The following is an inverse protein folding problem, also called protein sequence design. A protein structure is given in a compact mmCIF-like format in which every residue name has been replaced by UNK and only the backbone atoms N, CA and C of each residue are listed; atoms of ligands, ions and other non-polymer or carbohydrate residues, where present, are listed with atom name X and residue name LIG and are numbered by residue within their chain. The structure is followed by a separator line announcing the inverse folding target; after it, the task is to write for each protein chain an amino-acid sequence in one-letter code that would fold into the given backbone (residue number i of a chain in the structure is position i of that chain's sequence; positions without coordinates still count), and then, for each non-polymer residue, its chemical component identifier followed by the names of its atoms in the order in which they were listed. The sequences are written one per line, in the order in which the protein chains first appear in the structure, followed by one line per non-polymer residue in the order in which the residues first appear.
data_IF_676833711147
#
_entry.id   IF_676833711147
#
_cell.length_a   1.000
_cell.length_b   1.000
_cell.length_c   1.000
_cell.angle_alpha   90.00
_cell.angle_beta   90.00
_cell.angle_gamma   90.00
#
_symmetry.space_group_name_H-M   'P 1'
#
loop_
_entity.id
_entity.type
_entity.pdbx_description
1 polymer ?
#
# COMPACT_ATOMS: atom_id res chain seq x y z
N UNK A 1 -15.53 1.36 13.55
CA UNK A 1 -16.86 1.17 12.83
C UNK A 1 -18.05 0.91 13.37
N UNK A 2 -18.20 1.95 14.44
CA UNK A 2 -19.89 1.97 14.24
C UNK A 2 -20.79 2.75 13.37
N UNK A 3 -21.94 2.02 12.76
CA UNK A 3 -22.90 1.75 12.04
C UNK A 3 -23.33 3.29 11.56
N UNK A 4 -22.17 4.29 10.71
CA UNK A 4 -22.92 5.18 10.02
C UNK A 4 -23.67 4.57 8.83
N UNK A 5 -25.31 4.01 8.93
CA UNK A 5 -26.15 3.12 8.42
C UNK A 5 -25.80 2.51 6.30
N UNK A 6 -25.02 3.42 5.84
CA UNK A 6 -24.93 3.09 4.15
C UNK A 6 -23.41 2.80 3.64
N UNK A 7 -22.60 3.04 4.18
CA UNK A 7 -21.04 2.51 4.22
C UNK A 7 -21.03 0.99 3.67
N UNK A 8 -20.64 1.41 2.05
CA UNK A 8 -20.83 -0.11 1.62
C UNK A 8 -19.17 -0.42 1.05
N UNK A 9 -17.90 0.48 1.42
CA UNK A 9 -16.99 0.73 0.68
C UNK A 9 -15.91 1.19 1.44
N UNK A 10 -14.69 0.58 2.34
CA UNK A 10 -13.66 0.83 2.97
C UNK A 10 -12.51 1.05 2.02
N UNK A 11 -11.70 1.94 1.53
CA UNK A 11 -10.65 2.25 0.69
C UNK A 11 -9.39 2.26 2.53
N UNK A 12 -8.28 1.64 1.98
CA UNK A 12 -7.44 1.51 3.05
C UNK A 12 -6.04 1.35 2.58
N UNK A 13 -4.75 2.00 3.39
CA UNK A 13 -3.39 1.42 3.58
C UNK A 13 -3.03 0.94 4.44
N UNK A 14 -3.50 -0.37 4.54
CA UNK A 14 -3.10 -1.03 5.94
C UNK A 14 -1.79 -0.87 6.33
N UNK A 15 -0.82 -1.34 5.13
CA UNK A 15 0.95 -1.53 5.26
C UNK A 15 1.59 -0.39 5.75
N UNK A 16 1.31 0.49 5.19
CA UNK A 16 1.61 1.80 5.54
C UNK A 16 0.96 3.17 5.34
N UNK A 17 0.11 3.89 5.93
CA UNK A 17 -1.04 4.64 5.90
C UNK A 17 -0.43 5.70 5.19
N UNK A 18 -0.96 6.39 4.14
CA UNK A 18 -0.81 7.82 3.93
C UNK A 18 -2.13 8.72 4.04
N UNK A 19 -1.59 9.91 5.17
CA UNK A 19 -0.13 10.22 4.55
C UNK A 19 0.82 9.82 6.09
N UNK A 20 -0.14 9.07 7.66
CA UNK A 20 0.50 9.36 8.62
C UNK A 20 1.67 8.05 8.78
N UNK A 21 2.12 7.47 7.65
CA UNK A 21 3.01 6.08 8.06
C UNK A 21 2.64 4.97 9.25
N UNK A 22 1.08 5.11 9.84
CA UNK A 22 0.81 4.02 10.58
C UNK A 22 0.80 3.05 10.12
N UNK A 23 0.88 1.65 10.77
CA UNK A 23 0.65 0.15 10.24
C UNK A 23 -0.35 -0.61 10.90
N UNK A 24 -1.32 -1.03 9.90
CA UNK A 24 -2.46 -1.32 10.67
C UNK A 24 -2.03 -2.40 11.52
N UNK A 25 -2.96 -3.12 12.77
CA UNK A 25 -2.19 -3.89 13.74
C UNK A 25 -3.50 -5.32 13.09
N UNK A 26 -2.49 -6.29 13.46
CA UNK A 26 -3.35 -7.82 12.99
C UNK A 26 -5.22 -7.48 13.51
N UNK A 27 -5.28 -6.96 14.60
CA UNK A 27 -6.80 -6.75 15.62
C UNK A 27 -7.43 -6.15 14.13
N UNK A 28 -7.16 -4.72 14.13
CA UNK A 28 -7.71 -3.94 13.36
C UNK A 28 -7.82 -4.38 11.61
N UNK A 29 -6.97 -5.12 11.20
CA UNK A 29 -7.27 -6.23 9.96
C UNK A 29 -8.60 -6.62 10.17
N UNK A 30 -8.37 -8.01 11.14
CA UNK A 30 -9.59 -8.54 11.36
C UNK A 30 -10.67 -8.09 11.59
N UNK A 31 -11.18 -7.53 12.24
CA UNK A 31 -12.14 -6.17 12.60
C UNK A 31 -12.84 -5.45 11.22
N UNK A 32 -11.77 -5.01 10.41
CA UNK A 32 -12.15 -4.51 9.12
C UNK A 32 -12.55 -5.68 8.39
N UNK A 33 -12.56 -7.19 8.43
CA UNK A 33 -12.84 -7.85 7.81
C UNK A 33 -14.18 -8.17 7.83
N UNK A 34 -14.24 -8.39 9.32
CA UNK A 34 -15.73 -8.39 9.67
C UNK A 34 -16.73 -7.45 9.46
N UNK A 35 -16.13 -6.40 9.34
CA UNK A 35 -17.25 -5.38 9.04
C UNK A 35 -17.32 -5.55 7.99
N UNK A 36 -16.59 -5.85 6.86
CA UNK A 36 -17.19 -5.90 5.42
C UNK A 36 -18.33 -6.97 5.38
N UNK A 37 -17.93 -8.41 6.02
CA UNK A 37 -18.75 -9.55 6.15
C UNK A 37 -19.99 -8.73 6.67
N UNK A 38 -20.32 -8.24 7.74
CA UNK A 38 -21.85 -8.18 8.18
C UNK A 38 -22.32 -7.12 7.02
N UNK A 39 -21.70 -5.87 6.95
CA UNK A 39 -22.72 -5.17 6.08
C UNK A 39 -22.42 -5.46 4.75
N UNK A 40 -22.16 -6.65 4.04
CA UNK A 40 -21.84 -6.75 2.88
C UNK A 40 -20.76 -5.92 1.96
N UNK A 41 -19.97 -5.55 2.80
CA UNK A 41 -19.16 -4.45 2.00
C UNK A 41 -18.10 -5.00 1.48
N UNK A 42 -17.42 -4.09 0.67
CA UNK A 42 -16.15 -3.92 -0.05
C UNK A 42 -14.86 -3.36 0.58
N UNK A 43 -13.72 -3.74 0.60
CA UNK A 43 -12.33 -3.34 1.42
C UNK A 43 -11.63 -2.98 0.10
N UNK A 44 -11.50 -1.94 -0.49
CA UNK A 44 -9.91 -1.85 -1.32
C UNK A 44 -8.89 -1.52 -0.51
N UNK A 45 -7.67 -2.13 -0.60
CA UNK A 45 -6.77 -2.38 -0.07
C UNK A 45 -5.40 -1.52 -1.12
N UNK A 46 -5.11 -0.41 -0.70
CA UNK A 46 -4.00 0.01 -1.81
C UNK A 46 -2.74 -0.31 -0.66
N UNK A 47 -1.98 -0.95 -1.78
CA UNK A 47 -0.46 -1.47 -1.18
C UNK A 47 0.66 -0.83 -2.12
N UNK A 48 0.87 0.30 -1.83
CA UNK A 48 2.03 0.88 -2.64
C UNK A 48 3.06 0.87 -2.25
N UNK A 49 3.67 0.06 -1.18
CA UNK A 49 5.15 0.52 -0.73
C UNK A 49 5.48 -0.51 0.13
N UNK A 50 4.27 -1.64 0.80
CA UNK A 50 4.38 -2.81 1.68
C UNK A 50 5.78 -3.50 1.16
N UNK A 51 6.51 -3.88 0.30
CA UNK A 51 7.62 -4.58 0.10
C UNK A 51 9.01 -3.56 1.20
N UNK A 52 8.43 -2.31 1.29
CA UNK A 52 10.04 -1.60 2.01
C UNK A 52 9.75 -1.66 3.56
N UNK A 53 9.54 -3.11 4.14
CA UNK A 53 9.65 -3.03 5.71
C UNK A 53 10.70 -3.30 5.63
N UNK A 54 11.19 -2.97 7.46
CA UNK A 54 12.71 -2.68 7.91
C UNK A 54 12.81 -3.20 8.94
N UNK A 55 11.73 -3.60 9.83
CA UNK A 55 11.42 -4.16 11.00
C UNK A 55 10.30 -4.66 11.12
N UNK A 56 10.71 -5.91 12.15
CA UNK A 56 9.65 -7.07 12.61
C UNK A 56 9.20 -8.05 11.56
N UNK A 57 8.25 -8.99 11.71
CA UNK A 57 7.42 -9.76 10.22
C UNK A 57 6.57 -8.81 9.30
N UNK A 58 6.64 -9.71 8.30
CA UNK A 58 5.80 -8.89 7.41
C UNK A 58 4.15 -9.32 7.98
N UNK A 59 3.15 -8.44 7.95
CA UNK A 59 1.77 -8.26 8.33
C UNK A 59 1.31 -8.96 6.55
N UNK A 60 0.30 -9.73 6.69
CA UNK A 60 0.03 -10.55 5.71
C UNK A 60 -1.72 -9.37 5.52
N UNK A 61 -1.50 -9.40 4.21
CA UNK A 61 -2.34 -8.56 3.49
C UNK A 61 -3.54 -8.60 3.92
N UNK A 62 -4.69 -7.60 4.33
CA UNK A 62 -6.43 -7.79 3.79
C UNK A 62 -6.81 -9.22 2.96
N UNK A 63 -6.05 -8.83 1.44
CA UNK A 63 -6.21 -9.87 0.83
C UNK A 63 -6.30 -11.12 1.13
N UNK A 64 -5.32 -11.66 1.51
CA UNK A 64 -4.50 -12.98 2.21
C UNK A 64 -5.29 -13.12 3.08
N UNK A 65 -5.79 -12.39 3.94
CA UNK A 65 -6.72 -12.84 5.07
C UNK A 65 -7.92 -12.75 5.09
N UNK A 66 -8.48 -12.46 3.44
CA UNK A 66 -10.11 -12.52 3.54
C UNK A 66 -10.27 -14.08 2.82
N UNK A 67 -11.05 -14.51 3.53
CA UNK A 67 -11.93 -15.47 3.05
C UNK A 67 -13.29 -15.54 2.86
N UNK A 68 -13.81 -14.49 2.50
CA UNK A 68 -15.16 -14.26 1.88
C UNK A 68 -14.91 -13.22 0.76
N UNK A 69 -13.77 -13.23 0.50
CA UNK A 69 -13.52 -12.69 -0.92
C UNK A 69 -14.35 -11.26 -1.53
N UNK A 70 -14.13 -10.48 -0.05
CA UNK A 70 -14.16 -8.91 0.02
C UNK A 70 -13.84 -7.66 -0.05
N UNK A 71 -12.08 -7.78 -0.91
CA UNK A 71 -10.82 -7.28 -0.90
C UNK A 71 -10.60 -7.18 -2.27
N UNK A 72 -10.62 -5.89 -2.14
CA UNK A 72 -9.96 -5.58 -3.59
C UNK A 72 -8.46 -5.59 -2.93
N UNK A 73 -7.43 -6.22 -3.94
CA UNK A 73 -6.39 -5.61 -3.54
C UNK A 73 -5.34 -4.55 -4.87
N UNK A 74 -4.88 -3.61 -4.69
CA UNK A 74 -4.44 -2.61 -5.38
C UNK A 74 -2.77 -2.86 -5.51
N UNK A 75 -2.03 -2.83 -6.27
CA UNK A 75 -0.75 -2.88 -6.22
C UNK A 75 0.07 -2.57 -7.30
N UNK A 76 1.60 -1.25 -6.96
CA UNK A 76 2.00 -0.67 -8.23
C UNK A 76 3.52 -1.42 -8.41
N UNK A 77 3.80 -1.31 -9.57
CA UNK A 77 5.37 -1.23 -9.56
C UNK A 77 6.08 0.29 -9.69
N UNK A 78 5.34 1.27 -10.01
CA UNK A 78 5.66 2.72 -9.86
C UNK A 78 6.56 2.81 -9.02
N UNK A 79 6.65 2.04 -7.46
CA UNK A 79 7.36 2.26 -6.56
C UNK A 79 8.29 1.71 -6.06
N UNK A 80 8.21 -0.03 -6.68
CA UNK A 80 9.05 -0.94 -6.62
C UNK A 80 9.93 -0.67 -7.53
N UNK A 81 9.47 -0.67 -8.49
CA UNK A 81 10.64 -0.65 -10.05
C UNK A 81 11.06 0.46 -10.34
N UNK A 82 10.08 1.45 -10.41
CA UNK A 82 10.55 2.76 -11.25
C UNK A 82 9.37 3.36 -11.85
N UNK A 83 9.32 4.61 -11.53
CA UNK A 83 7.39 5.83 -11.51
C UNK A 83 7.33 5.77 -12.88
N UNK A 84 8.22 5.93 -14.12
CA UNK A 84 7.60 6.37 -15.22
C UNK A 84 7.18 4.77 -15.88
N UNK A 85 7.20 3.20 -15.56
CA UNK A 85 6.89 2.43 -15.69
C UNK A 85 4.62 2.56 -15.94
N UNK A 86 4.56 3.15 -15.27
CA UNK A 86 3.05 4.06 -14.79
C UNK A 86 2.23 2.47 -14.78
N UNK A 87 2.82 1.21 -14.58
CA UNK A 87 1.90 0.20 -14.31
C UNK A 87 1.65 -0.18 -12.96
N UNK A 88 0.29 -0.76 -12.89
CA UNK A 88 -0.46 -1.53 -11.55
C UNK A 88 -0.94 -2.54 -11.99
N UNK A 89 -1.90 -3.21 -10.65
CA UNK A 89 -2.41 -4.31 -10.98
C UNK A 89 -3.33 -4.31 -10.10
N UNK A 90 -4.39 -5.35 -10.40
CA UNK A 90 -5.81 -5.49 -9.17
C UNK A 90 -5.58 -6.76 -9.13
N UNK A 91 -6.21 -7.33 -7.66
CA UNK A 91 -6.29 -8.78 -7.51
C UNK A 91 -7.36 -8.54 -6.92
N UNK A 92 -8.43 -9.06 -7.99
CA UNK A 92 -9.94 -9.19 -7.44
C UNK A 92 -10.63 -10.45 -6.53
N UNK A 93 -11.84 -10.44 -6.44
CA UNK A 93 -12.69 -11.79 -5.58
C UNK A 93 -13.10 -11.91 -7.34
N UNK A 94 -13.12 -13.50 -7.78
CA UNK A 94 -13.52 -13.84 -8.85
C UNK A 94 -14.67 -14.09 -9.30
N UNK A 95 -16.01 -13.45 -8.37
CA UNK A 95 -17.11 -12.78 -8.66
C UNK A 95 -17.03 -11.44 -9.44
N UNK A 96 -16.10 -10.53 -8.86
CA UNK A 96 -15.97 -9.26 -9.65
C UNK A 96 -15.15 -9.07 -10.63
N UNK A 97 -14.04 -10.21 -11.53
CA UNK A 97 -13.47 -9.87 -12.13
C UNK A 97 -14.07 -9.38 -13.44
N UNK A 98 -14.95 -10.60 -14.48
CA UNK A 98 -15.74 -10.00 -15.39
C UNK A 98 -15.81 -8.82 -15.86
N UNK A 99 -16.75 -8.45 -14.53
CA UNK A 99 -17.34 -6.73 -14.18
C UNK A 99 -16.60 -5.69 -14.57
N UNK A 100 -15.33 -6.15 -13.90
CA UNK A 100 -14.20 -5.09 -14.00
C UNK A 100 -13.61 -5.21 -15.51
N UNK A 101 -13.85 -6.40 -15.99
CA UNK A 101 -12.90 -6.49 -17.03
C UNK A 101 -13.55 -5.88 -18.25
N UNK A 102 -14.89 -5.96 -18.27
CA UNK A 102 -15.86 -5.63 -19.14
C UNK A 102 -15.88 -3.93 -19.25
N UNK A 103 -15.79 -3.57 -18.16
CA UNK A 103 -15.92 -1.83 -17.67
C UNK A 103 -14.59 -1.36 -18.13
N UNK A 104 -13.12 -1.75 -17.60
CA UNK A 104 -11.75 -1.79 -18.18
C UNK A 104 -11.70 -1.58 -19.99
N UNK A 105 -12.57 -2.53 -20.24
CA UNK A 105 -12.46 -3.06 -21.85
C UNK A 105 -13.43 -1.35 -22.52
N UNK A 106 -14.17 -1.05 -21.74
CA UNK A 106 -14.83 0.70 -22.03
C UNK A 106 -14.26 1.81 -21.73
N UNK A 107 -13.39 1.59 -20.55
CA UNK A 107 -13.16 2.86 -20.16
C UNK A 107 -12.02 3.34 -21.17
N UNK A 108 -10.68 2.26 -21.13
CA UNK A 108 -9.24 1.88 -21.81
C UNK A 108 -9.01 1.65 -22.36
N UNK A 109 -9.81 0.73 -23.47
CA UNK A 109 -9.71 -0.20 -23.93
C UNK A 109 -8.90 -1.78 -24.04
N UNK A 110 -7.61 -1.20 -24.27
CA UNK A 110 -6.45 -2.02 -23.51
C UNK A 110 -5.22 -1.45 -22.97
N UNK A 111 -4.66 -2.00 -21.98
CA UNK A 111 -3.38 -1.41 -21.23
C UNK A 111 -1.77 -1.37 -22.48
N UNK A 112 -0.94 -0.45 -22.03
CA UNK A 112 0.22 -0.48 -22.70
C UNK A 112 0.94 -2.29 -22.49
N UNK A 113 0.76 -2.94 -23.41
CA UNK A 113 0.82 -4.47 -23.49
C UNK A 113 2.75 -4.63 -23.21
N UNK A 114 3.52 -3.95 -24.21
CA UNK A 114 5.10 -3.82 -24.35
C UNK A 114 5.89 -3.74 -22.49
N UNK A 115 5.10 -3.11 -22.17
CA UNK A 115 5.44 -2.77 -20.54
C UNK A 115 5.31 -3.75 -20.24
N UNK A 116 3.90 -4.14 -20.18
CA UNK A 116 3.79 -5.60 -19.18
C UNK A 116 4.48 -7.05 -19.39
N UNK A 117 4.73 -6.73 -21.01
CA UNK A 117 5.53 -7.88 -21.15
C UNK A 117 6.60 -8.01 -20.91
N UNK A 118 7.90 -6.70 -21.00
CA UNK A 118 8.98 -6.41 -20.39
C UNK A 118 9.00 -6.91 -18.60
N UNK A 119 8.00 -6.00 -17.75
CA UNK A 119 8.03 -6.72 -16.83
C UNK A 119 7.57 -8.08 -16.75
N UNK A 120 6.96 -8.74 -17.11
CA UNK A 120 6.74 -10.26 -16.71
C UNK A 120 8.22 -11.01 -16.82
N UNK A 121 8.77 -10.60 -18.02
CA UNK A 121 10.05 -11.25 -18.81
C UNK A 121 10.88 -11.13 -17.36
N UNK A 122 10.82 -9.66 -16.85
CA UNK A 122 11.98 -8.99 -15.69
C UNK A 122 12.08 -9.84 -14.61
N UNK A 123 10.25 -10.46 -14.36
CA UNK A 123 9.76 -11.36 -12.87
C UNK A 123 10.43 -12.54 -13.12
N UNK A 124 10.07 -13.19 -14.45
CA UNK A 124 10.28 -14.47 -14.78
C UNK A 124 11.77 -15.27 -14.55
N UNK A 125 12.61 -14.18 -15.12
CA UNK A 125 14.34 -13.70 -14.93
C UNK A 125 15.05 -13.69 -13.53
N UNK A 126 13.52 -13.70 -12.50
CA UNK A 126 14.16 -13.63 -11.44
C UNK A 126 15.33 -11.83 -11.08
N UNK A 127 15.24 -11.41 -11.69
CA UNK A 127 15.68 -10.05 -11.86
C UNK A 127 14.54 -8.88 -10.95
N UNK A 128 13.42 -8.86 -10.75
CA UNK A 128 12.52 -8.38 -9.77
C UNK A 128 12.65 -8.94 -8.64
N UNK A 129 12.92 -10.00 -7.95
CA UNK A 129 13.10 -9.90 -6.25
C UNK A 129 14.77 -9.37 -6.17
N UNK A 130 15.61 -10.10 -7.01
CA UNK A 130 16.97 -9.23 -7.06
C UNK A 130 16.65 -7.46 -7.12
N UNK A 131 15.93 -6.97 -7.51
CA UNK A 131 15.90 -5.33 -7.77
C UNK A 131 15.29 -4.82 -6.25
N UNK A 132 13.93 -5.76 -6.14
CA UNK A 132 13.36 -5.41 -4.96
C UNK A 132 14.37 -5.07 -3.72
N UNK A 133 15.15 -6.63 -2.72
CA UNK A 133 15.88 -6.85 -2.15
C UNK A 133 17.10 -5.29 -2.10
N UNK A 134 17.91 -5.13 -3.36
CA UNK A 134 18.34 -4.13 -3.56
C UNK A 134 17.83 -2.47 -2.98
N UNK A 135 16.76 -2.22 -3.81
CA UNK A 135 15.97 -1.05 -3.27
C UNK A 135 15.42 -1.20 -1.69
N UNK A 136 15.01 -2.51 -0.85
CA UNK A 136 14.79 -2.12 0.32
C UNK A 136 16.24 -1.66 0.86
N UNK A 137 17.19 -2.24 0.80
CA UNK A 137 18.53 -1.80 1.33
C UNK A 137 18.79 -0.47 1.21
N UNK A 138 18.41 0.28 0.12
CA UNK A 138 18.77 1.29 -0.24
C UNK A 138 18.40 2.57 0.32
N UNK A 139 16.54 2.19 0.53
CA UNK A 139 15.87 2.50 0.93
C UNK A 139 16.16 2.79 2.36
N UNK A 140 16.58 1.59 3.39
CA UNK A 140 17.11 1.37 4.96
C UNK A 140 17.95 2.74 4.79
N UNK A 141 18.85 2.20 3.96
CA UNK A 141 20.74 3.20 4.42
C UNK A 141 19.66 4.45 4.52
N UNK A 142 19.12 5.58 3.63
CA UNK A 142 18.68 6.33 3.10
C UNK A 142 17.82 6.97 4.51
N UNK A 143 16.83 5.83 5.11
CA UNK A 143 16.15 6.23 6.37
C UNK A 143 16.98 6.47 7.66
N UNK A 144 17.60 5.35 7.78
CA UNK A 144 18.69 5.65 8.44
C UNK A 144 19.62 6.87 8.73
N UNK A 145 20.06 7.45 7.49
CA UNK A 145 20.65 8.17 7.25
C UNK A 145 19.56 9.98 7.83
N UNK A 146 18.88 9.60 7.28
CA UNK A 146 17.89 10.47 7.52
C UNK A 146 17.59 10.93 9.33
N UNK A 147 17.21 9.47 9.69
CA UNK A 147 16.99 9.53 11.30
C UNK A 147 18.49 9.67 11.94
N UNK A 148 19.62 9.40 11.88
CA UNK A 148 20.90 10.01 12.00
C UNK A 148 21.44 11.42 12.13
N UNK A 149 20.91 12.06 10.95
CA UNK A 149 21.35 12.95 10.90
C UNK A 149 20.26 14.12 10.95
N UNK A 150 19.04 13.61 11.65
CA UNK A 150 17.61 14.63 12.08
C UNK A 150 18.43 15.47 13.36
N UNK A 151 18.20 16.67 13.54
CA UNK A 151 18.37 17.62 15.08
C UNK A 151 17.82 17.05 15.23
N UNK A 152 18.40 17.11 17.24
CA UNK A 152 17.70 16.77 18.32
C UNK A 152 16.52 17.77 18.61
N UNK A 153 16.30 18.64 18.01
CA UNK A 153 15.42 19.66 18.31
C UNK A 153 14.95 20.35 17.00
N UNK A 154 14.06 20.73 16.59
CA UNK A 154 13.52 22.02 15.25
C UNK A 154 12.61 22.55 16.44
N UNK A 155 12.41 24.14 16.34
CA UNK A 155 11.55 24.84 16.82
C UNK A 155 10.14 24.58 16.31
N UNK A 156 8.96 24.44 16.63
CA UNK A 156 7.53 24.02 16.35
C UNK A 156 7.55 22.66 15.35
N UNK A 157 8.44 21.89 15.27
CA UNK A 157 8.63 20.65 14.95
C UNK A 157 8.70 19.52 16.04
N UNK A 158 7.36 18.33 15.83
CA UNK A 158 7.20 17.20 16.39
C UNK A 158 8.93 16.21 16.76
N UNK A 159 8.82 15.37 17.54
CA UNK A 159 9.80 14.23 17.24
C UNK A 159 9.64 13.42 16.16
N UNK A 160 10.97 13.00 15.19
CA UNK A 160 10.87 11.36 14.42
C UNK A 160 9.97 10.72 15.19
N UNK A 161 9.16 9.49 14.22
CA UNK A 161 8.25 8.97 14.29
C UNK A 161 9.21 7.70 14.44
N UNK A 162 8.90 6.66 14.84
CA UNK A 162 9.39 5.14 15.03
C UNK A 162 8.87 4.46 13.18
N UNK A 163 10.10 5.06 12.53
CA UNK A 163 9.68 4.26 11.06
C UNK A 163 10.09 2.63 11.31
N UNK A 164 8.95 2.02 11.12
CA UNK A 164 9.49 0.50 10.92
C UNK A 164 9.42 -0.01 9.57
N UNK A 165 8.59 0.87 8.11
CA UNK A 165 8.39 0.40 7.45
C UNK A 165 8.10 1.54 6.65
N UNK A 166 8.09 1.30 4.56
CA UNK A 166 7.20 2.46 4.51
C UNK A 166 8.44 3.55 3.62
N UNK A 167 8.37 4.61 2.14
CA UNK A 167 8.95 5.27 1.66
C UNK A 167 8.83 6.71 2.18
N UNK A 168 8.21 7.09 3.19
CA UNK A 168 7.51 8.30 4.22
C UNK A 168 7.41 8.38 5.28
N UNK A 169 8.03 9.53 5.91
CA UNK A 169 7.68 10.07 7.49
C UNK A 169 7.08 10.84 7.47
N UNK A 170 6.26 10.96 8.26
CA UNK A 170 5.50 12.64 8.89
C UNK A 170 5.61 12.85 9.96
N UNK A 171 5.79 14.12 10.20
CA UNK A 171 6.25 14.80 11.79
C UNK A 171 4.70 15.86 11.85
N UNK A 172 4.69 15.92 12.76
CA UNK A 172 3.60 17.14 13.57
C UNK A 172 4.82 18.01 13.01
N UNK A 173 3.71 19.00 12.79
CA UNK A 173 4.31 21.01 12.87
C UNK A 173 3.22 21.62 13.92
N UNK A 174 3.98 22.44 14.48
CA UNK A 174 2.72 23.50 15.27
C UNK A 174 3.12 24.68 15.09
N UNK A 175 1.77 25.54 15.10
CA UNK A 175 1.55 26.71 14.38
C UNK A 175 1.49 27.18 13.57
N UNK A 176 0.95 26.08 12.37
CA UNK A 176 0.23 26.17 11.23
C UNK A 176 -1.10 26.04 11.42
N UNK A 177 -1.59 27.71 11.02
CA UNK A 177 -2.97 27.95 10.94
C UNK A 177 -3.26 27.09 9.71
N UNK A 178 -4.74 26.56 10.33
CA UNK A 178 -5.63 25.81 9.00
C UNK A 178 -6.34 26.74 8.65
N UNK A 179 -6.05 26.93 7.37
CA UNK A 179 -6.72 28.19 6.02
C UNK A 179 -7.65 27.04 5.75
#
# INVERSE_FOLDING_TARGET
LSATGDCRVAYVTPSHQYPTGVVMSLARRLELLAWAERCQGWIVEDDYDGEYRYTGAPLAPLAALDRQGRVLYVGTFGKVAFPALRLGYLVLPPALVDAFSQRRAVDVRHSEVSTQAVMAEFMAAGHFQRHIRRMRRAALNRRNTLLDGWPAQIPGVGPLPAVSAGLHLTVAVDGIARE
#
